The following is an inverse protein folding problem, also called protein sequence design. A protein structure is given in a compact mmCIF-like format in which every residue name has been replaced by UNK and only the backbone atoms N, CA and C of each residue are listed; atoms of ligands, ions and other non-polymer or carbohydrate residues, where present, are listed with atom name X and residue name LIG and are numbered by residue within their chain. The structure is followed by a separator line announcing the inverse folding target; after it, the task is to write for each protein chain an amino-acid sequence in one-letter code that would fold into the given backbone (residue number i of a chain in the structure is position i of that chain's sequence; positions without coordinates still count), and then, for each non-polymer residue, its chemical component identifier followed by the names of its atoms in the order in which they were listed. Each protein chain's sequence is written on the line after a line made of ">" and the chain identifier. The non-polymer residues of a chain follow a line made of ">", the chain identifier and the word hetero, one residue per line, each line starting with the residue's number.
data_IF_360766255830
#
_entry.id   IF_360766255830
#
_cell.length_a   1.000
_cell.length_b   1.000
_cell.length_c   1.000
_cell.angle_alpha   90.00
_cell.angle_beta   90.00
_cell.angle_gamma   90.00
#
_symmetry.space_group_name_H-M   'P 1'
#
loop_
_entity.id
_entity.type
_entity.pdbx_description
1 polymer ?
#
# COMPACT_ATOMS: atom_id res chain seq x y z
N UNK A 1 16.74 -48.92 47.26
CA UNK A 1 15.69 -48.35 46.66
C UNK A 1 16.21 -47.52 45.69
N UNK A 2 15.72 -47.94 44.45
CA UNK A 2 16.30 -47.88 43.39
C UNK A 2 14.93 -46.81 42.88
N UNK A 3 15.54 -45.28 42.64
CA UNK A 3 14.52 -44.35 41.64
C UNK A 3 15.39 -44.25 40.52
N UNK A 4 14.03 -44.89 39.85
CA UNK A 4 14.39 -44.60 37.77
C UNK A 4 13.88 -42.90 37.87
N UNK A 5 15.26 -42.21 36.84
CA UNK A 5 15.46 -41.46 35.72
C UNK A 5 14.65 -42.09 34.74
N UNK A 6 13.55 -40.73 34.92
CA UNK A 6 12.40 -40.81 33.54
C UNK A 6 11.47 -39.23 33.75
N UNK A 7 12.50 -38.15 32.98
CA UNK A 7 11.40 -36.95 32.47
C UNK A 7 12.77 -35.53 31.75
N UNK A 8 12.97 -36.34 30.52
CA UNK A 8 13.62 -34.90 29.86
C UNK A 8 13.71 -35.04 28.40
N UNK A 9 12.87 -36.36 28.03
CA UNK A 9 12.88 -36.64 26.18
C UNK A 9 11.18 -35.34 25.71
N UNK A 10 10.47 -35.63 26.88
CA UNK A 10 9.14 -35.56 26.01
C UNK A 10 8.96 -34.24 25.75
N UNK A 11 9.48 -33.03 26.02
CA UNK A 11 9.41 -31.57 26.05
C UNK A 11 9.93 -31.27 24.65
N UNK A 12 10.97 -32.03 23.90
CA UNK A 12 11.88 -31.51 22.63
C UNK A 12 10.74 -31.95 21.60
N UNK A 13 10.30 -33.25 22.26
CA UNK A 13 9.61 -33.57 20.78
C UNK A 13 8.05 -32.95 20.29
N UNK A 14 7.73 -32.29 21.66
CA UNK A 14 6.18 -31.80 21.69
C UNK A 14 6.57 -30.39 21.12
N UNK A 15 7.77 -29.51 21.15
CA UNK A 15 7.85 -28.25 21.01
C UNK A 15 8.13 -28.40 19.30
N UNK A 16 8.54 -29.25 19.00
CA UNK A 16 9.06 -29.75 17.44
C UNK A 16 7.79 -29.74 16.44
N UNK A 17 7.11 -30.45 16.94
CA UNK A 17 5.93 -30.96 16.44
C UNK A 17 4.87 -29.86 16.57
N UNK A 18 4.73 -28.88 17.20
CA UNK A 18 4.27 -28.05 17.31
C UNK A 18 4.47 -26.47 16.17
N UNK A 19 5.98 -26.23 16.20
CA UNK A 19 5.85 -25.44 15.24
C UNK A 19 5.57 -25.73 13.23
N UNK A 20 5.91 -27.30 13.62
CA UNK A 20 5.71 -27.57 12.24
C UNK A 20 3.92 -27.55 12.10
N UNK A 21 3.15 -27.11 12.64
CA UNK A 21 2.08 -26.81 12.74
C UNK A 21 1.67 -25.44 12.33
N UNK A 22 2.11 -24.62 12.96
CA UNK A 22 2.78 -22.84 12.51
C UNK A 22 2.97 -22.85 11.22
N UNK A 23 3.83 -23.45 11.00
CA UNK A 23 5.00 -23.90 9.68
C UNK A 23 3.57 -24.00 8.63
N UNK A 24 2.45 -24.86 9.17
CA UNK A 24 1.55 -25.09 8.08
C UNK A 24 0.58 -24.41 7.55
N UNK A 25 0.37 -23.79 8.68
CA UNK A 25 -0.81 -22.37 8.69
C UNK A 25 -0.38 -21.42 8.21
N UNK A 26 0.97 -20.46 8.23
CA UNK A 26 1.55 -19.83 7.40
C UNK A 26 2.23 -20.39 5.74
N UNK A 27 2.01 -21.25 5.59
CA UNK A 27 2.10 -22.30 4.11
C UNK A 27 0.68 -21.58 3.61
N UNK A 28 -0.37 -21.99 4.33
CA UNK A 28 -1.53 -22.39 3.78
C UNK A 28 -2.32 -20.22 3.60
N UNK A 29 -1.56 -19.73 4.43
CA UNK A 29 -1.48 -18.13 4.13
C UNK A 29 -0.67 -17.97 3.07
N UNK A 30 0.71 -18.02 2.58
CA UNK A 30 1.08 -18.03 1.43
C UNK A 30 0.76 -18.59 0.46
N UNK A 31 -0.30 -19.72 0.54
CA UNK A 31 -0.82 -20.21 -0.62
C UNK A 31 -2.17 -19.33 -1.37
N UNK A 32 -2.65 -18.55 -0.21
CA UNK A 32 -3.88 -18.20 -0.53
C UNK A 32 -3.45 -16.67 -0.89
N UNK A 33 -2.50 -16.06 -0.03
CA UNK A 33 -2.06 -14.68 -1.11
C UNK A 33 -1.76 -14.50 -2.71
N UNK A 34 -2.94 -13.58 -2.77
CA UNK A 34 -2.53 -13.45 -4.94
C UNK A 34 -1.33 -12.60 -4.42
N UNK A 35 -0.89 -12.36 -6.38
CA UNK A 35 -0.04 -11.04 -6.51
C UNK A 35 -1.13 -10.10 -5.79
N UNK A 36 0.36 -8.90 -5.41
CA UNK A 36 -0.13 -7.31 -5.02
C UNK A 36 -0.22 -6.26 -5.62
N UNK A 37 -1.62 -6.14 -6.01
CA UNK A 37 -1.97 -4.68 -6.63
C UNK A 37 -1.09 -3.37 -6.03
N UNK A 38 -0.94 -2.97 -7.22
CA UNK A 38 -0.14 -1.91 -7.40
C UNK A 38 -0.85 -0.38 -6.96
N UNK A 39 -1.71 0.00 -6.32
CA UNK A 39 -2.70 0.74 -6.34
C UNK A 39 -2.14 2.13 -6.19
N UNK A 40 -1.35 2.27 -5.58
CA UNK A 40 -0.47 3.30 -5.21
C UNK A 40 0.18 4.21 -6.43
N UNK A 41 0.39 5.58 -6.33
CA UNK A 41 0.48 6.47 -7.00
C UNK A 41 1.78 7.15 -6.79
N UNK A 42 3.07 7.02 -6.96
CA UNK A 42 4.02 8.31 -6.64
C UNK A 42 4.19 9.46 -7.49
N UNK A 43 3.80 10.61 -7.80
CA UNK A 43 3.75 11.81 -8.50
C UNK A 43 4.64 12.03 -8.69
N UNK A 44 5.98 11.91 -8.02
CA UNK A 44 7.19 12.97 -8.43
C UNK A 44 8.24 11.73 -8.87
N UNK A 45 8.39 10.37 -8.67
CA UNK A 45 8.82 9.33 -9.37
C UNK A 45 8.08 8.88 -10.38
N UNK A 46 7.42 9.37 -10.81
CA UNK A 46 6.42 8.31 -12.04
C UNK A 46 6.30 6.81 -11.80
N UNK A 47 6.21 6.42 -10.63
CA UNK A 47 5.57 4.85 -10.43
C UNK A 47 4.69 4.25 -9.87
N UNK A 48 3.87 3.74 -10.04
CA UNK A 48 3.27 2.77 -8.94
C UNK A 48 3.65 2.05 -8.15
N UNK A 49 3.11 1.99 -7.41
CA UNK A 49 4.03 1.06 -5.60
C UNK A 49 2.44 0.50 -4.62
N UNK A 50 3.33 -0.71 -4.33
CA UNK A 50 2.13 -1.30 -3.43
C UNK A 50 1.81 -0.44 -2.47
N UNK A 51 0.30 0.05 -2.01
CA UNK A 51 0.16 0.70 -0.34
C UNK A 51 0.23 -0.41 0.37
N UNK A 52 0.51 0.28 1.42
CA UNK A 52 0.33 -0.44 3.10
C UNK A 52 -1.48 -1.17 2.96
N UNK A 53 -2.48 -0.74 2.49
CA UNK A 53 -3.76 -1.49 2.33
C UNK A 53 -3.59 -2.92 1.65
N UNK A 54 -3.01 -2.49 0.18
CA UNK A 54 -2.86 -3.38 -0.70
C UNK A 54 -2.21 -4.86 0.26
N UNK A 55 -0.87 -4.29 0.95
CA UNK A 55 -0.15 -5.50 1.40
C UNK A 55 -1.16 -6.13 2.76
N UNK A 56 -1.08 -5.03 3.54
CA UNK A 56 -1.81 -5.45 4.82
C UNK A 56 -3.13 -6.31 5.25
N UNK A 57 -3.86 -5.69 4.15
CA UNK A 57 -5.21 -5.96 3.91
C UNK A 57 -5.22 -7.66 3.43
N UNK A 58 -4.44 -8.41 2.49
CA UNK A 58 -4.68 -9.66 2.04
C UNK A 58 -4.04 -10.47 3.11
N UNK A 59 -3.61 -10.14 3.66
CA UNK A 59 -2.48 -10.56 4.99
C UNK A 59 -3.31 -10.80 6.32
N UNK A 60 -4.02 -9.41 6.43
CA UNK A 60 -4.61 -10.10 7.93
C UNK A 60 -5.82 -10.88 7.15
N UNK A 61 -6.64 -10.83 6.03
CA UNK A 61 -7.34 -11.27 5.88
C UNK A 61 -7.20 -13.61 6.12
N UNK A 62 -6.08 -13.52 5.03
CA UNK A 62 -5.46 -14.59 5.51
C UNK A 62 -5.01 -15.13 6.37
N UNK A 63 -4.44 -14.54 7.40
CA UNK A 63 -4.12 -15.30 8.53
C UNK A 63 -5.09 -15.42 9.48
N UNK A 64 -6.29 -14.37 9.68
CA UNK A 64 -7.35 -14.41 10.35
C UNK A 64 -8.21 -15.81 10.06
N UNK A 65 -8.30 -16.46 8.64
CA UNK A 65 -8.59 -17.40 8.37
C UNK A 65 -7.65 -18.74 8.98
N UNK A 66 -6.97 -18.46 9.20
CA UNK A 66 -5.89 -20.02 9.82
C UNK A 66 -5.78 -19.34 11.01
N UNK A 67 -6.50 -18.78 12.11
CA UNK A 67 -6.37 -18.61 13.17
C UNK A 67 -4.96 -17.94 13.88
N UNK A 68 -4.38 -17.40 13.15
CA UNK A 68 -3.24 -16.45 13.60
C UNK A 68 -3.54 -15.38 13.53
N UNK A 69 -2.50 -14.86 14.52
CA UNK A 69 -2.64 -13.12 14.77
C UNK A 69 -1.36 -12.53 14.50
N UNK A 70 -0.99 -11.22 13.83
CA UNK A 70 -0.31 -10.85 13.35
C UNK A 70 -0.12 -9.61 14.26
N UNK A 71 1.10 -9.29 14.80
CA UNK A 71 1.58 -7.87 15.54
C UNK A 71 2.97 -7.25 15.42
N UNK A 72 2.96 -5.95 15.25
CA UNK A 72 3.57 -5.27 14.65
C UNK A 72 4.54 -4.15 15.78
N UNK A 73 5.26 -4.58 16.32
CA UNK A 73 6.69 -3.37 17.31
C UNK A 73 7.19 -3.09 16.60
N UNK A 74 7.12 -1.73 16.99
CA UNK A 74 8.54 -0.60 16.72
C UNK A 74 9.55 -0.88 17.98
N UNK A 75 10.67 -2.25 17.27
CA UNK A 75 11.53 -2.25 18.71
C UNK A 75 12.83 -1.59 18.58
N UNK A 76 12.91 -0.84 17.45
CA UNK A 76 14.28 0.38 17.26
C UNK A 76 13.59 1.73 16.80
N UNK A 77 14.18 2.78 17.03
CA UNK A 77 13.52 3.71 16.20
C UNK A 77 15.08 4.68 16.65
N UNK A 78 15.51 5.76 15.78
CA UNK A 78 16.14 6.65 15.51
C UNK A 78 15.96 7.97 15.08
N UNK A 79 14.96 8.80 15.67
CA UNK A 79 14.43 10.18 14.94
C UNK A 79 15.02 11.45 15.04
N UNK A 80 15.07 12.26 14.00
CA UNK A 80 15.47 13.49 13.68
C UNK A 80 14.55 14.28 13.21
N UNK A 81 14.75 15.49 13.29
CA UNK A 81 14.12 16.86 12.65
C UNK A 81 13.64 16.02 10.99
N UNK A 82 12.67 15.77 10.74
CA UNK A 82 11.95 15.34 8.99
C UNK A 82 12.40 13.67 8.74
N UNK A 83 13.30 13.11 9.44
CA UNK A 83 13.98 12.03 9.14
C UNK A 83 13.76 10.55 10.47
N UNK A 84 13.17 9.32 10.16
CA UNK A 84 13.06 8.58 11.00
C UNK A 84 13.73 7.36 10.53
N UNK A 85 14.59 6.55 11.44
CA UNK A 85 14.71 5.12 11.42
C UNK A 85 13.89 4.48 12.04
N UNK A 86 13.74 3.07 11.71
CA UNK A 86 13.01 2.15 12.40
C UNK A 86 13.20 0.94 12.29
N UNK A 87 13.09 -0.07 13.37
CA UNK A 87 13.24 -1.62 13.61
C UNK A 87 11.72 -2.00 13.69
N UNK A 88 11.15 -2.62 12.73
CA UNK A 88 9.59 -3.33 12.95
C UNK A 88 9.91 -4.54 13.12
N UNK A 89 9.66 -5.36 14.19
CA UNK A 89 9.55 -6.79 14.18
C UNK A 89 7.91 -7.53 14.31
N UNK A 90 7.81 -8.06 12.90
CA UNK A 90 6.23 -8.85 13.21
C UNK A 90 6.18 -9.91 13.72
N UNK A 91 5.37 -10.46 14.84
CA UNK A 91 5.46 -11.48 15.51
C UNK A 91 3.97 -12.01 14.99
N UNK A 92 4.04 -13.49 14.45
CA UNK A 92 2.68 -14.43 13.99
C UNK A 92 2.84 -15.76 15.32
N UNK A 93 1.42 -14.93 15.82
CA UNK A 93 0.82 -16.22 16.78
C UNK A 93 0.13 -17.10 16.53
N UNK A 94 0.00 -18.33 16.46
CA UNK A 94 -1.29 -19.41 16.70
C UNK A 94 -2.23 -19.21 17.49
N UNK A 95 -2.91 -18.44 17.29
CA UNK A 95 -4.40 -18.36 18.93
C UNK A 95 -4.62 -19.58 19.28
N UNK A 96 -4.06 -21.16 19.06
CA UNK A 96 -4.30 -22.05 19.58
C UNK A 96 -3.47 -22.48 20.17
N UNK A 97 -2.27 -22.61 20.07
CA UNK A 97 -1.20 -23.22 20.58
C UNK A 97 -0.44 -21.99 21.12
N UNK A 98 -0.46 -20.92 20.85
CA UNK A 98 0.28 -19.77 21.62
C UNK A 98 1.76 -20.12 21.18
N UNK A 99 1.90 -20.50 19.95
CA UNK A 99 3.25 -20.37 19.44
C UNK A 99 3.65 -19.54 18.42
N UNK A 100 4.66 -18.97 18.01
CA UNK A 100 5.18 -17.81 17.89
C UNK A 100 6.19 -17.88 16.59
N UNK A 101 6.52 -17.04 15.54
CA UNK A 101 7.74 -16.75 14.28
C UNK A 101 7.69 -15.50 14.39
N UNK A 102 9.00 -15.23 14.47
CA UNK A 102 9.31 -13.30 14.33
C UNK A 102 10.28 -12.62 13.99
N UNK A 103 10.27 -11.81 12.52
CA UNK A 103 10.77 -11.25 11.64
C UNK A 103 10.68 -10.08 12.21
N UNK A 104 11.69 -9.18 11.49
CA UNK A 104 12.45 -8.19 11.76
C UNK A 104 12.35 -7.43 10.24
N UNK A 105 12.03 -6.42 10.09
CA UNK A 105 12.19 -5.00 9.24
C UNK A 105 12.50 -3.79 9.64
N UNK A 106 13.83 -3.41 8.85
CA UNK A 106 14.08 -1.56 9.00
C UNK A 106 13.19 -1.14 7.52
N UNK A 107 12.74 -0.12 8.42
CA UNK A 107 12.51 1.48 7.90
C UNK A 107 12.61 2.65 7.99
N UNK A 108 13.31 3.45 6.68
CA UNK A 108 13.40 5.00 6.75
C UNK A 108 12.30 5.86 5.94
N UNK A 109 12.64 6.85 6.58
CA UNK A 109 11.90 8.19 5.78
C UNK A 109 11.82 9.60 6.06
N UNK A 110 11.86 10.25 5.24
CA UNK A 110 12.24 11.38 5.36
C UNK A 110 11.07 12.60 4.92
N UNK A 111 10.32 13.90 5.53
CA UNK A 111 9.68 14.49 5.84
C UNK A 111 9.87 16.08 5.71
N UNK A 112 10.14 16.24 4.77
CA UNK A 112 10.99 17.61 4.00
C UNK A 112 9.88 18.39 3.44
N UNK A 113 9.59 19.54 3.91
CA UNK A 113 8.45 20.86 3.17
C UNK A 113 9.25 21.65 2.15
N UNK A 114 9.23 21.15 0.87
CA UNK A 114 10.29 21.95 -0.40
C UNK A 114 9.57 23.70 0.23
N UNK A 115 8.86 23.85 0.42
CA UNK A 115 8.38 25.18 0.50
C UNK A 115 9.59 26.07 1.79
N UNK A 116 9.60 24.88 2.66
CA UNK A 116 10.12 26.16 3.78
C UNK A 116 11.50 25.51 3.89
N UNK A 117 12.39 24.37 3.07
CA UNK A 117 13.30 23.42 3.50
C UNK A 117 14.00 23.62 4.72
N UNK A 118 12.87 23.39 5.23
CA UNK A 118 12.80 22.78 7.44
C UNK A 118 11.99 21.67 7.16
N UNK A 119 12.65 20.72 8.17
CA UNK A 119 11.72 19.45 8.35
C UNK A 119 10.71 19.84 9.38
N UNK A 120 9.44 19.28 8.30
CA UNK A 120 7.87 19.65 9.13
C UNK A 120 7.70 18.49 10.15
N UNK A 121 9.18 17.56 10.26
CA UNK A 121 9.37 16.24 11.37
C UNK A 121 8.18 15.33 11.08
N UNK A 122 7.26 15.73 11.82
CA UNK A 122 5.86 14.59 11.99
C UNK A 122 5.48 13.89 11.14
N UNK A 123 5.98 13.37 10.07
CA UNK A 123 4.91 12.53 9.03
C UNK A 123 6.30 11.16 8.74
N UNK A 124 7.58 11.50 9.15
CA UNK A 124 8.55 11.03 9.12
C UNK A 124 8.76 9.37 9.89
N UNK A 125 8.17 9.63 11.02
CA UNK A 125 8.13 8.27 11.68
C UNK A 125 6.87 7.50 10.96
N UNK A 126 5.94 7.92 10.93
CA UNK A 126 4.78 7.73 10.37
C UNK A 126 5.39 6.33 9.15
N UNK A 127 5.84 7.02 8.31
CA UNK A 127 6.19 6.69 7.40
C UNK A 127 6.91 5.49 7.33
N UNK A 128 8.35 5.56 8.22
CA UNK A 128 9.36 4.71 8.43
C UNK A 128 8.54 3.51 8.89
N UNK A 129 7.70 3.60 9.89
CA UNK A 129 7.09 2.46 10.52
C UNK A 129 6.12 2.16 9.31
N UNK A 130 5.36 2.20 8.59
CA UNK A 130 4.77 2.00 7.59
C UNK A 130 5.31 1.28 7.11
N UNK A 131 6.23 1.82 6.27
CA UNK A 131 7.83 0.76 5.51
C UNK A 131 7.82 -0.52 6.15
N UNK A 132 8.41 -0.01 7.07
CA UNK A 132 8.94 -1.29 8.09
C UNK A 132 7.94 -2.84 8.32
N UNK A 133 6.95 -2.07 8.69
CA UNK A 133 5.68 -2.90 8.89
C UNK A 133 5.19 -3.78 7.06
N UNK A 134 5.33 -3.25 6.05
CA UNK A 134 5.50 -3.54 4.39
C UNK A 134 6.35 -4.82 4.53
N UNK A 135 7.47 -4.19 4.67
CA UNK A 135 8.56 -5.72 4.84
C UNK A 135 8.85 -6.40 5.47
N UNK A 136 8.56 -6.02 6.79
CA UNK A 136 8.46 -7.58 7.73
C UNK A 136 7.34 -8.48 7.52
N UNK A 137 6.22 -7.88 6.78
CA UNK A 137 5.19 -8.54 6.21
C UNK A 137 5.64 -9.57 4.88
N UNK A 138 6.11 -8.90 4.14
CA UNK A 138 6.53 -9.32 3.25
C UNK A 138 7.33 -10.49 3.33
N UNK A 139 8.45 -10.38 3.94
CA UNK A 139 9.90 -11.30 4.28
C UNK A 139 9.17 -12.06 5.22
N UNK A 140 7.96 -12.18 5.75
CA UNK A 140 7.39 -13.10 6.36
C UNK A 140 6.66 -14.09 5.63
N UNK A 141 6.16 -13.57 4.58
CA UNK A 141 4.72 -14.39 3.74
C UNK A 141 5.45 -14.53 2.29
N UNK A 142 7.13 -14.22 2.45
CA UNK A 142 7.51 -14.20 1.15
C UNK A 142 6.66 -13.91 0.12
N UNK A 143 5.86 -12.64 0.13
CA UNK A 143 4.99 -11.94 -0.61
C UNK A 143 6.01 -11.88 -2.38
N UNK A 144 5.66 -12.25 -2.92
CA UNK A 144 6.05 -11.73 -4.66
C UNK A 144 6.14 -10.11 -4.78
N UNK A 145 7.13 -9.63 -4.85
CA UNK A 145 7.14 -8.19 -5.40
C UNK A 145 8.10 -7.77 -6.76
N UNK A 146 7.17 -7.24 -7.88
CA UNK A 146 8.09 -6.87 -8.80
C UNK A 146 7.94 -5.21 -8.80
N UNK A 147 8.36 -4.94 -7.49
CA UNK A 147 9.31 -3.97 -7.06
C UNK A 147 10.42 -4.01 -6.72
N UNK A 148 11.43 -4.64 -7.68
CA UNK A 148 12.85 -3.97 -7.69
C UNK A 148 13.27 -3.20 -7.14
N UNK A 149 14.21 -2.21 -6.08
CA UNK A 149 14.40 -1.25 -5.66
C UNK A 149 15.69 -0.95 -7.02
N UNK A 150 16.15 -1.87 -6.96
CA UNK A 150 17.36 -1.58 -8.53
C UNK A 150 16.78 -1.91 -9.69
N UNK A 151 15.90 -1.94 -10.30
CA UNK A 151 15.20 -1.44 -11.35
C UNK A 151 15.15 -0.19 -12.01
N UNK A 152 16.12 0.33 -12.29
CA UNK A 152 16.84 1.19 -12.83
C UNK A 152 15.74 1.36 -13.80
N UNK A 153 14.85 2.41 -14.40
CA UNK A 153 13.85 2.42 -15.65
C UNK A 153 15.03 2.31 -16.98
N UNK A 154 15.06 1.48 -16.99
CA UNK A 154 15.92 1.77 -18.84
C UNK A 154 15.42 2.69 -18.90
N UNK A 155 15.81 3.56 -19.56
CA UNK A 155 15.70 4.45 -20.88
C UNK A 155 15.06 4.12 -22.14
N UNK A 156 13.52 3.79 -21.92
CA UNK A 156 13.45 3.11 -23.06
C UNK A 156 13.82 3.53 -24.22
N UNK A 157 15.32 3.02 -25.22
CA UNK A 157 15.85 2.58 -26.65
C UNK A 157 14.14 2.11 -26.92
N UNK A 158 13.29 2.70 -27.72
CA UNK A 158 12.30 2.63 -28.09
C UNK A 158 12.65 1.89 -29.11
N UNK A 159 12.31 0.65 -29.44
CA UNK A 159 11.87 -0.72 -30.46
C UNK A 159 12.12 -1.93 -29.98
N UNK A 160 11.13 -2.53 -29.31
CA UNK A 160 10.86 -3.88 -29.90
C UNK A 160 9.33 -4.48 -29.55
N UNK A 161 8.03 -5.29 -30.15
CA UNK A 161 6.50 -5.16 -29.06
C UNK A 161 6.87 -6.36 -28.90
N UNK A 162 6.36 -6.42 -27.16
CA UNK A 162 5.96 -7.59 -26.50
C UNK A 162 4.76 -7.46 -26.31
N UNK A 163 3.97 -8.57 -27.05
CA UNK A 163 2.35 -8.89 -27.34
C UNK A 163 1.72 -8.71 -26.21
N UNK A 164 1.44 -7.90 -25.30
CA UNK A 164 0.08 -7.40 -24.14
C UNK A 164 -1.19 -7.17 -25.06
N UNK A 165 -2.02 -8.29 -24.51
CA UNK A 165 -3.58 -7.94 -24.34
C UNK A 165 -3.40 -6.77 -24.08
N UNK A 166 -3.97 -5.88 -24.86
CA UNK A 166 -4.39 -4.26 -25.16
C UNK A 166 -5.92 -4.29 -24.94
N UNK A 167 -6.04 -3.99 -24.14
CA UNK A 167 -8.02 -3.46 -24.31
C UNK A 167 -7.67 -2.07 -24.79
N UNK A 168 -8.50 -2.37 -26.16
CA UNK A 168 -8.04 -0.84 -26.58
C UNK A 168 -8.88 -0.03 -26.27
N UNK A 169 -8.39 1.37 -25.61
CA UNK A 169 -9.71 2.20 -24.93
C UNK A 169 -9.86 2.87 -26.44
N UNK A 170 -11.28 2.71 -26.64
CA UNK A 170 -12.20 2.76 -27.67
C UNK A 170 -12.13 4.44 -28.09
N UNK A 171 -11.92 4.90 -29.01
CA UNK A 171 -11.27 6.38 -29.32
C UNK A 171 -11.89 7.22 -28.62
N UNK A 172 -13.73 6.88 -28.47
CA UNK A 172 -14.33 7.55 -27.43
C UNK A 172 -13.77 7.83 -26.03
N UNK A 173 -13.20 6.87 -25.46
CA UNK A 173 -12.48 7.20 -24.28
C UNK A 173 -11.61 7.96 -23.90
N UNK A 174 -10.97 8.37 -24.74
CA UNK A 174 -9.54 9.20 -24.98
C UNK A 174 -10.65 10.63 -25.11
N UNK A 175 -11.47 10.74 -25.76
CA UNK A 175 -11.83 12.05 -26.19
C UNK A 175 -12.56 12.77 -24.81
N UNK A 176 -13.56 11.83 -24.02
CA UNK A 176 -14.24 12.19 -22.98
C UNK A 176 -13.32 12.00 -21.87
N UNK A 177 -12.06 11.57 -21.72
CA UNK A 177 -10.63 12.13 -20.81
C UNK A 177 -10.76 13.33 -20.66
N UNK A 178 -10.30 13.77 -22.06
CA UNK A 178 -10.09 15.20 -22.48
C UNK A 178 -10.84 16.49 -22.05
N UNK A 179 -12.28 16.03 -22.37
CA UNK A 179 -13.44 16.65 -22.20
C UNK A 179 -13.38 16.95 -20.73
N UNK A 180 -13.09 15.83 -19.77
CA UNK A 180 -13.63 15.81 -18.32
C UNK A 180 -12.50 16.91 -17.81
N UNK A 181 -11.12 16.79 -18.30
CA UNK A 181 -10.13 17.54 -18.01
C UNK A 181 -10.13 18.68 -18.07
N UNK A 182 -10.96 19.05 -19.32
CA UNK A 182 -11.05 20.65 -19.59
C UNK A 182 -12.32 21.39 -18.81
N UNK A 183 -13.40 20.25 -18.39
CA UNK A 183 -14.16 20.81 -16.85
C UNK A 183 -14.21 20.99 -16.32
N UNK A 184 -12.79 19.97 -15.33
CA UNK A 184 -12.76 20.08 -14.22
C UNK A 184 -11.53 21.60 -14.06
N UNK A 185 -10.81 21.55 -15.24
CA UNK A 185 -10.26 23.55 -15.03
C UNK A 185 -11.18 24.83 -14.74
N UNK A 186 -12.10 24.08 -16.32
CA UNK A 186 -13.37 24.97 -16.14
C UNK A 186 -14.04 25.58 -14.99
N UNK A 187 -14.38 24.52 -14.23
CA UNK A 187 -15.43 24.59 -12.47
C UNK A 187 -14.22 25.04 -11.78
N UNK A 188 -12.58 25.26 -11.48
CA UNK A 188 -11.90 25.35 -10.52
C UNK A 188 -11.81 23.82 -9.34
N UNK A 189 -12.18 23.04 -9.97
CA UNK A 189 -12.22 21.60 -9.40
C UNK A 189 -10.50 21.41 -9.32
N UNK A 190 -10.22 21.10 -8.19
CA UNK A 190 -9.06 20.87 -7.62
C UNK A 190 -8.87 18.88 -7.73
N UNK A 191 -8.02 18.10 -7.97
CA UNK A 191 -7.58 16.74 -8.44
C UNK A 191 -8.39 16.11 -6.73
N UNK A 192 -8.01 16.47 -5.97
CA UNK A 192 -9.01 16.09 -4.60
C UNK A 192 -10.31 16.28 -4.33
N UNK A 193 -11.20 17.56 -5.36
CA UNK A 193 -12.52 17.44 -5.22
C UNK A 193 -13.17 16.29 -6.39
N UNK A 194 -12.14 16.43 -7.80
CA UNK A 194 -12.43 15.46 -8.66
C UNK A 194 -12.54 13.92 -7.62
N UNK A 195 -11.24 13.68 -6.90
CA UNK A 195 -11.32 12.41 -6.79
C UNK A 195 -12.45 11.86 -5.80
N UNK A 196 -12.86 12.79 -4.78
CA UNK A 196 -13.47 12.65 -3.94
C UNK A 196 -14.93 11.89 -4.45
N UNK A 197 -15.31 13.10 -5.21
CA UNK A 197 -16.80 12.71 -6.01
C UNK A 197 -16.35 11.94 -6.54
N UNK A 198 -15.41 10.94 -7.46
CA UNK A 198 -15.40 9.74 -7.93
C UNK A 198 -15.32 8.57 -6.43
N UNK A 199 -15.36 8.93 -5.43
CA UNK A 199 -15.27 7.91 -4.80
C UNK A 199 -16.91 8.00 -4.00
N UNK A 200 -17.32 9.19 -4.01
CA UNK A 200 -18.15 9.26 -3.36
C UNK A 200 -19.81 8.81 -4.13
N UNK A 201 -19.59 9.06 -5.60
CA UNK A 201 -20.66 8.65 -6.56
C UNK A 201 -20.36 7.09 -7.32
N UNK A 202 -19.23 6.85 -7.16
CA UNK A 202 -18.74 5.58 -8.37
C UNK A 202 -17.99 4.97 -7.35
N UNK A 203 -17.67 4.81 -6.52
CA UNK A 203 -16.53 4.01 -5.84
C UNK A 203 -15.19 4.42 -6.19
N UNK A 204 -14.44 5.16 -7.11
CA UNK A 204 -13.61 5.01 -7.62
C UNK A 204 -12.78 5.95 -7.43
N UNK A 205 -11.25 5.83 -7.98
CA UNK A 205 -10.87 6.75 -7.23
C UNK A 205 -10.04 7.65 -8.43
N UNK A 206 -10.13 6.98 -9.58
CA UNK A 206 -9.51 7.61 -10.76
C UNK A 206 -10.97 7.38 -11.89
N UNK A 207 -10.64 8.64 -12.48
CA UNK A 207 -11.51 8.99 -13.68
C UNK A 207 -11.24 7.27 -15.24
N UNK A 208 -9.87 7.00 -14.92
CA UNK A 208 -9.42 5.57 -15.91
C UNK A 208 -10.17 4.41 -15.64
N UNK A 209 -10.33 4.53 -14.26
CA UNK A 209 -11.35 3.02 -13.72
C UNK A 209 -13.00 3.16 -14.57
N UNK A 210 -13.39 4.26 -14.69
CA UNK A 210 -14.74 4.70 -15.02
C UNK A 210 -15.14 4.00 -16.39
N UNK A 211 -15.98 3.38 -16.37
CA UNK A 211 -16.69 3.03 -17.50
C UNK A 211 -17.46 4.19 -18.43
N UNK A 212 -17.01 4.13 -19.50
CA UNK A 212 -17.75 5.12 -20.70
C UNK A 212 -19.07 5.66 -20.32
N UNK A 213 -20.27 5.09 -19.78
CA UNK A 213 -21.19 5.51 -19.02
C UNK A 213 -21.02 6.28 -17.59
N UNK A 214 -20.25 6.27 -17.02
CA UNK A 214 -19.80 6.64 -15.66
C UNK A 214 -19.08 7.84 -16.00
N UNK A 215 -18.01 7.84 -17.23
CA UNK A 215 -17.15 8.95 -17.80
C UNK A 215 -17.93 10.09 -18.18
N UNK A 216 -18.75 9.59 -18.93
CA UNK A 216 -20.40 10.32 -19.14
C UNK A 216 -21.30 10.97 -18.41
N UNK A 217 -21.50 10.07 -17.28
CA UNK A 217 -22.34 11.15 -16.41
C UNK A 217 -21.41 12.06 -15.18
N UNK A 218 -20.06 11.41 -15.18
CA UNK A 218 -19.32 12.43 -14.84
C UNK A 218 -19.22 13.52 -15.17
N UNK A 219 -18.82 13.58 -16.62
CA UNK A 219 -18.73 15.19 -17.54
C UNK A 219 -19.94 15.45 -17.36
N UNK A 220 -20.94 15.17 -17.22
CA UNK A 220 -22.70 15.99 -17.57
C UNK A 220 -22.42 16.56 -16.11
N UNK A 221 -22.09 16.03 -15.16
CA UNK A 221 -22.33 16.56 -13.71
C UNK A 221 -21.36 17.80 -13.98
N UNK A 222 -20.22 17.82 -14.10
CA UNK A 222 -18.75 18.51 -14.44
C UNK A 222 -19.79 19.93 -14.89
N UNK A 223 -20.31 19.94 -16.43
CA UNK A 223 -21.34 20.74 -17.44
C UNK A 223 -21.87 21.41 -16.41
N UNK A 224 -22.68 20.82 -15.80
CA UNK A 224 -24.00 21.46 -15.15
C UNK A 224 -23.47 22.37 -13.92
N UNK A 225 -22.14 22.21 -13.58
CA UNK A 225 -21.55 23.31 -12.73
C UNK A 225 -21.24 24.57 -12.87
N UNK A 226 -21.53 25.74 -11.94
CA UNK A 226 -21.81 26.59 -12.53
C UNK A 226 -19.80 27.41 -12.59
N UNK A 227 -19.38 28.50 -13.51
CA UNK A 227 -18.22 28.87 -13.55
C UNK A 227 -17.89 29.67 -12.18
N UNK A 228 -16.82 29.59 -11.32
CA UNK A 228 -16.27 30.40 -10.46
C UNK A 228 -16.55 31.50 -10.32
N UNK A 229 -17.27 32.08 -9.85
CA UNK A 229 -17.55 33.77 -9.92
C UNK A 229 -16.10 34.94 -9.27
N UNK A 230 -15.37 35.18 -9.88
CA UNK A 230 -14.56 36.24 -9.78
C UNK A 230 -14.78 36.85 -8.58
N UNK A 231 -13.93 36.57 -7.23
CA UNK A 231 -14.84 37.90 -6.19
C UNK A 231 -13.76 38.72 -5.92
N UNK A 232 -14.36 40.13 -6.46
CA UNK A 232 -13.57 41.23 -6.23
C UNK A 232 -12.34 41.24 -4.72
N UNK A 233 -11.61 41.82 -5.37
CA UNK A 233 -10.43 41.49 -4.66
C UNK A 233 -10.76 43.60 -3.57
N UNK A 234 -11.36 43.25 -2.26
CA UNK A 234 -11.24 44.23 -1.41
C UNK A 234 -9.76 44.91 -1.06
N UNK A 235 -9.32 46.29 -1.58
CA UNK A 235 -8.10 46.67 -1.48
C UNK A 235 -8.52 47.95 -0.50
N UNK A 236 -7.70 46.77 0.66
CA UNK A 236 -7.74 47.45 2.30
C UNK A 236 -6.88 49.08 1.76
N UNK A 237 -7.46 50.06 1.93
CA UNK A 237 -6.54 51.30 2.25
C UNK A 237 -6.19 51.55 3.78
#
# INVERSE_FOLDING_TARGET
>A
MSETLTSATATSETATHTKSQLYKKILAVQKNLQPLEKTGWNDFQKYSYTTAGDVLLPVHKACSEQGLIAIADCIESHIEPGRASVVVRLTIVDTETGESLSVSAPGYAEDYSWKDSRPTGDKAVYKAITGATKYAVRSCFCLPSDDDPERTPQRLNSRQPMNRYVVNPSKVDSVLLEQTTAELKRVGWSSTQGRLYLQDKFGKSSRQQLSQQELQQFLNHLRSLPKPEAQPILQES
#
